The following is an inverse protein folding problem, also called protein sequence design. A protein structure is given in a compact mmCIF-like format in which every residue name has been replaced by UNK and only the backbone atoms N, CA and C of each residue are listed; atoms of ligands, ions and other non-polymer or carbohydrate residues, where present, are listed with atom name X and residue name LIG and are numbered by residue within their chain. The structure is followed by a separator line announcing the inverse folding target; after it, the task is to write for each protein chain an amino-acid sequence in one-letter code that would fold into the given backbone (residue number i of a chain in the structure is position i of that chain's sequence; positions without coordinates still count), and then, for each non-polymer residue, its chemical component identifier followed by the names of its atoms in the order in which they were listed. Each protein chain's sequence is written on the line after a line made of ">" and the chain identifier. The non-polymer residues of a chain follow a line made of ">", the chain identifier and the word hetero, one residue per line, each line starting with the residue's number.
data_IF_443446515474
#
_entry.id   IF_443446515474
#
_cell.length_a   1.000
_cell.length_b   1.000
_cell.length_c   1.000
_cell.angle_alpha   90.00
_cell.angle_beta   90.00
_cell.angle_gamma   90.00
#
_symmetry.space_group_name_H-M   'P 1'
#
loop_
_entity.id
_entity.type
_entity.pdbx_description
1 polymer ?
#
# COMPACT_ATOMS: atom_id res chain seq x y z
N UNK A 1 -17.84 -0.99 2.15
CA UNK A 1 -16.91 -0.75 2.51
C UNK A 1 -16.60 -0.63 3.45
N UNK A 2 -15.14 -1.74 3.97
CA UNK A 2 -14.72 -1.60 5.19
C UNK A 2 -14.01 -0.37 5.54
N UNK A 3 -13.76 0.13 6.98
CA UNK A 3 -13.15 1.46 6.74
C UNK A 3 -11.23 0.07 7.50
N UNK A 4 -10.65 1.50 7.13
CA UNK A 4 -9.45 1.22 6.89
C UNK A 4 -9.04 0.82 8.52
N UNK A 5 -8.13 0.04 9.29
CA UNK A 5 -7.68 0.56 10.75
C UNK A 5 -6.57 0.97 10.91
N UNK A 6 -6.73 3.01 10.64
CA UNK A 6 -5.56 3.34 10.84
C UNK A 6 -4.79 3.37 12.16
N UNK A 7 -5.30 3.02 13.60
CA UNK A 7 -4.43 3.19 14.63
C UNK A 7 -4.10 1.90 14.97
N UNK A 8 -3.79 1.09 13.70
CA UNK A 8 -3.21 -0.03 13.46
C UNK A 8 -1.79 0.03 12.89
N UNK A 9 -1.58 1.08 11.74
CA UNK A 9 -0.62 1.45 10.98
C UNK A 9 0.53 2.18 11.47
N UNK A 10 1.32 2.12 11.05
CA UNK A 10 2.85 2.77 11.03
C UNK A 10 2.65 4.18 10.42
N UNK A 11 3.73 5.20 10.87
CA UNK A 11 3.47 5.78 9.91
C UNK A 11 3.76 5.94 8.51
N UNK A 12 4.57 4.92 7.94
CA UNK A 12 5.17 4.96 6.31
C UNK A 12 3.56 4.13 5.95
N UNK A 13 3.10 2.93 6.58
CA UNK A 13 2.28 2.38 6.08
C UNK A 13 0.89 3.12 5.74
N UNK A 14 0.66 4.45 6.58
CA UNK A 14 -0.28 5.34 6.37
C UNK A 14 0.02 6.10 5.19
N UNK A 15 1.41 6.50 5.10
CA UNK A 15 1.68 6.90 3.88
C UNK A 15 1.31 6.10 2.56
N UNK A 16 1.79 4.91 2.45
CA UNK A 16 1.06 3.85 1.78
C UNK A 16 -0.08 4.05 1.28
N UNK A 17 -0.80 3.96 2.26
CA UNK A 17 -2.78 3.14 2.63
C UNK A 17 -3.34 4.69 1.86
N UNK A 18 -2.57 5.70 2.23
CA UNK A 18 -3.31 7.43 1.56
C UNK A 18 -3.47 6.97 0.03
N UNK A 19 -1.88 6.50 -0.15
CA UNK A 19 -1.58 6.23 -1.89
C UNK A 19 -2.12 5.72 -2.68
N UNK A 20 -2.79 4.62 -1.96
CA UNK A 20 -4.02 3.34 -2.53
C UNK A 20 -5.22 3.45 -2.71
N UNK A 21 -5.66 4.78 -1.45
CA UNK A 21 -6.65 5.18 -1.64
C UNK A 21 -7.02 6.30 -2.67
N UNK A 22 -6.17 6.32 -3.50
CA UNK A 22 -6.22 7.56 -4.31
C UNK A 22 -5.82 6.53 -5.71
N UNK A 23 -4.90 6.10 -6.14
CA UNK A 23 -4.61 5.89 -7.41
C UNK A 23 -5.01 4.05 -7.62
N UNK A 24 -5.77 3.04 -6.51
CA UNK A 24 -6.26 1.99 -6.18
C UNK A 24 -5.54 0.51 -6.70
N UNK A 25 -4.82 0.64 -7.76
CA UNK A 25 -3.75 -0.07 -8.19
C UNK A 25 -2.75 0.48 -9.40
N UNK A 26 -1.42 -0.11 -8.54
CA UNK A 26 -0.07 0.61 -9.68
C UNK A 26 0.54 -0.40 -9.27
N UNK A 27 1.87 -0.76 -10.90
CA UNK A 27 2.78 -1.18 -11.22
C UNK A 27 3.48 -1.66 -10.25
N UNK A 28 4.34 -2.50 -10.37
CA UNK A 28 5.57 -2.75 -8.88
C UNK A 28 6.45 -1.95 -9.24
N UNK A 29 6.86 -0.97 -10.80
CA UNK A 29 7.72 -0.49 -10.90
C UNK A 29 7.82 0.86 -10.26
N UNK A 30 6.33 1.19 -11.09
CA UNK A 30 5.97 2.51 -10.32
C UNK A 30 6.07 2.55 -9.21
N UNK A 31 5.69 1.73 -8.05
CA UNK A 31 5.01 2.05 -6.86
C UNK A 31 6.13 2.12 -5.66
N UNK A 32 7.41 1.47 -6.14
CA UNK A 32 8.35 1.40 -5.69
C UNK A 32 9.45 1.98 -5.85
N UNK A 33 9.58 2.95 -6.84
CA UNK A 33 9.86 4.20 -7.03
C UNK A 33 8.97 5.29 -6.37
N UNK A 34 8.10 5.97 -6.31
CA UNK A 34 7.09 6.74 -5.62
C UNK A 34 7.13 6.41 -4.25
N UNK A 35 7.45 5.28 -3.80
CA UNK A 35 7.25 5.44 -2.36
C UNK A 35 8.88 5.97 -2.10
N UNK A 36 9.99 5.52 -2.90
CA UNK A 36 11.27 6.23 -1.77
C UNK A 36 11.06 7.51 -2.20
N UNK A 37 10.32 7.99 -3.49
CA UNK A 37 10.67 9.78 -3.60
C UNK A 37 9.53 9.98 -2.00
N UNK A 38 8.80 9.24 -1.59
CA UNK A 38 8.55 10.05 0.02
C UNK A 38 8.91 9.52 0.93
N UNK A 39 10.62 9.11 0.89
CA UNK A 39 10.89 8.92 2.05
C UNK A 39 10.72 7.42 2.74
N UNK A 40 10.17 6.59 2.12
CA UNK A 40 10.28 5.36 2.58
C UNK A 40 11.37 4.54 2.07
N UNK A 41 12.46 4.64 3.10
CA UNK A 41 13.84 3.42 2.62
C UNK A 41 13.37 2.10 2.12
N UNK A 42 12.49 1.66 2.42
CA UNK A 42 12.49 0.11 2.51
C UNK A 42 11.17 -0.06 1.89
N UNK A 43 10.97 0.29 0.88
CA UNK A 43 9.30 0.14 0.12
C UNK A 43 8.84 -1.33 0.13
N UNK A 44 9.14 -2.33 -0.19
CA UNK A 44 8.41 -3.18 0.16
C UNK A 44 8.43 -4.08 1.20
N UNK A 45 9.39 -3.81 2.25
CA UNK A 45 8.50 -4.13 3.69
C UNK A 45 7.31 -3.65 3.96
N UNK A 46 7.11 -2.25 3.56
CA UNK A 46 5.75 -1.55 3.66
C UNK A 46 4.57 -2.45 3.15
N UNK A 47 5.50 -2.65 1.92
CA UNK A 47 3.84 -3.19 1.05
C UNK A 47 3.13 -4.79 1.52
N UNK A 48 4.67 -5.58 2.04
CA UNK A 48 4.42 -7.27 2.24
C UNK A 48 3.76 -7.08 3.61
N UNK A 49 4.19 -5.78 4.32
CA UNK A 49 3.32 -5.85 6.11
C UNK A 49 1.68 -5.30 5.49
N UNK A 50 1.34 -4.82 4.53
CA UNK A 50 0.32 -4.66 4.39
C UNK A 50 -0.89 -5.36 3.28
N UNK A 51 -0.11 -6.32 2.91
CA UNK A 51 -0.66 -7.50 2.42
C UNK A 51 -0.66 -8.35 3.13
N UNK A 52 0.17 -8.86 4.10
CA UNK A 52 -0.01 -9.45 5.58
C UNK A 52 -1.22 -9.21 6.12
N UNK A 53 -1.86 -7.86 6.60
CA UNK A 53 -2.38 -7.11 7.03
C UNK A 53 -4.11 -7.17 6.25
N UNK A 54 -3.81 -7.81 4.75
CA UNK A 54 -5.19 -7.39 4.21
C UNK A 54 -5.52 -6.64 2.87
N UNK A 55 -4.71 -5.03 3.74
CA UNK A 55 -5.15 -3.71 3.11
C UNK A 55 -5.03 -4.13 1.53
N UNK A 56 -3.59 -4.25 1.30
CA UNK A 56 -2.96 -4.58 0.23
C UNK A 56 -3.07 -5.95 -0.37
N UNK A 57 -2.89 -6.01 -1.80
CA UNK A 57 -3.13 -7.31 -2.71
C UNK A 57 -2.10 -7.33 -3.59
N UNK A 58 -1.15 -8.42 -3.59
CA UNK A 58 -0.14 -8.32 -4.72
C UNK A 58 -0.88 -9.12 -6.18
N UNK A 59 -1.01 -8.63 -7.18
CA UNK A 59 -1.39 -9.02 -8.30
C UNK A 59 -0.19 -9.88 -9.05
N UNK A 60 -0.33 -9.97 -10.06
CA UNK A 60 1.05 -10.03 -11.45
C UNK A 60 1.75 -8.83 -11.88
N UNK A 61 3.02 -8.11 -11.56
CA UNK A 61 3.09 -7.08 -11.63
C UNK A 61 2.64 -5.65 -11.25
N UNK A 62 1.71 -5.68 -10.60
CA UNK A 62 0.76 -4.89 -9.64
C UNK A 62 0.68 -4.82 -8.09
N UNK A 63 0.01 -3.78 -7.22
CA UNK A 63 0.12 -3.68 -6.16
C UNK A 63 -1.43 -3.28 -6.04
N UNK A 64 -2.61 -3.53 -5.50
CA UNK A 64 -3.85 -3.25 -5.27
C UNK A 64 -4.18 -2.77 -3.86
N UNK A 65 -5.60 -1.72 -3.64
CA UNK A 65 -5.96 -2.11 -2.38
C UNK A 65 -7.00 -2.86 -2.57
N UNK A 66 -6.91 -3.65 -1.58
CA UNK A 66 -8.20 -4.98 -1.17
C UNK A 66 -9.67 -4.19 -1.66
N UNK A 67 -10.25 -5.41 -2.36
CA UNK A 67 -11.91 -5.44 -2.97
C UNK A 67 -12.88 -4.87 -1.37
N UNK A 68 -12.21 -5.08 -0.42
CA UNK A 68 -12.83 -4.83 0.97
C UNK A 68 -12.91 -3.76 1.15
N UNK A 69 -11.45 -2.35 1.18
CA UNK A 69 -11.63 -0.81 1.31
C UNK A 69 -11.91 -0.27 -0.18
N UNK A 70 -12.11 -0.76 -1.35
CA UNK A 70 -12.76 -0.13 -2.59
C UNK A 70 -13.83 -0.07 -2.79
#
# INVERSE_FOLDING_TARGET
>A
MKQIPWNKLTPEEKIVVKYFLTYKSVGDLIILRDLRMKGIERPTRVLESLIQKGILVKGEGCYSLSKEYR
#
